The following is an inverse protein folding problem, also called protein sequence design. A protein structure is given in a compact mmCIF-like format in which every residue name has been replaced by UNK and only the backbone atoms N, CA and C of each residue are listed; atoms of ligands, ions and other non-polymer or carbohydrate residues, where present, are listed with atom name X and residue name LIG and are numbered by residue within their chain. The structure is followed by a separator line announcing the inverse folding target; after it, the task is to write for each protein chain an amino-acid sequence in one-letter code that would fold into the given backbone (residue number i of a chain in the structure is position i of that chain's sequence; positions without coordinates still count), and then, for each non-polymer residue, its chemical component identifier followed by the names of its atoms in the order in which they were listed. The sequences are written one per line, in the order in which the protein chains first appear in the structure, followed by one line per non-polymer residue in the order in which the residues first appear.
data_IF_030453905341
#
_entry.id   IF_030453905341
#
_cell.length_a   1.000
_cell.length_b   1.000
_cell.length_c   1.000
_cell.angle_alpha   90.00
_cell.angle_beta   90.00
_cell.angle_gamma   90.00
#
_symmetry.space_group_name_H-M   'P 1'
#
loop_
_entity.id
_entity.type
_entity.pdbx_description
1 polymer ?
#
# COMPACT_ATOMS: atom_id res chain seq x y z
N UNK A 1 -16.75 -22.57 0.11
CA UNK A 1 -17.87 -21.44 0.13
C UNK A 1 -17.70 -19.90 -0.50
N UNK A 2 -19.07 -19.39 -0.62
CA UNK A 2 -19.30 -18.30 -1.48
C UNK A 2 -17.60 -17.16 -2.04
N UNK A 3 -17.11 -17.21 -0.34
CA UNK A 3 -15.88 -16.14 -0.03
C UNK A 3 -14.57 -16.88 -1.23
N UNK A 4 -14.67 -18.44 -1.18
CA UNK A 4 -13.35 -19.10 -1.35
C UNK A 4 -14.04 -18.63 -3.38
N UNK A 5 -14.75 -18.91 -3.62
CA UNK A 5 -15.60 -18.62 -5.08
C UNK A 5 -14.80 -17.21 -5.28
N UNK A 6 -14.76 -16.04 -4.92
CA UNK A 6 -14.52 -14.44 -5.08
C UNK A 6 -13.04 -14.51 -4.72
N UNK A 7 -12.35 -15.54 -4.34
CA UNK A 7 -10.94 -14.63 -4.28
C UNK A 7 -10.20 -16.00 -5.13
N UNK A 8 -10.73 -17.03 -5.67
CA UNK A 8 -10.62 -17.76 -7.09
C UNK A 8 -10.71 -16.97 -8.21
N UNK A 9 -11.97 -16.57 -8.45
CA UNK A 9 -12.38 -15.81 -9.35
C UNK A 9 -11.30 -14.54 -9.66
N UNK A 10 -11.03 -13.68 -8.34
CA UNK A 10 -10.15 -12.42 -8.54
C UNK A 10 -8.63 -12.96 -9.03
N UNK A 11 -7.94 -14.13 -8.30
CA UNK A 11 -6.60 -14.25 -9.00
C UNK A 11 -6.90 -15.05 -10.20
N UNK A 12 -7.82 -15.38 -10.72
CA UNK A 12 -7.98 -16.25 -12.54
C UNK A 12 -7.96 -14.71 -12.97
N UNK A 13 -8.78 -13.69 -12.52
CA UNK A 13 -8.97 -12.47 -13.25
C UNK A 13 -7.52 -12.01 -13.30
N UNK A 14 -6.84 -11.57 -12.33
CA UNK A 14 -5.38 -11.16 -12.06
C UNK A 14 -4.35 -12.14 -12.98
N UNK A 15 -4.43 -13.39 -12.83
CA UNK A 15 -3.77 -13.97 -13.78
C UNK A 15 -3.72 -13.63 -15.35
N UNK A 16 -4.82 -13.64 -15.97
CA UNK A 16 -5.28 -13.63 -17.21
C UNK A 16 -4.82 -12.03 -17.55
N UNK A 17 -4.85 -10.96 -16.40
CA UNK A 17 -5.24 -9.18 -17.10
C UNK A 17 -4.02 -8.68 -16.05
N UNK A 18 -3.33 -9.62 -15.61
CA UNK A 18 -2.02 -9.00 -14.94
C UNK A 18 -0.85 -8.45 -15.47
N UNK A 19 -0.73 -8.68 -17.01
CA UNK A 19 0.80 -8.79 -17.32
C UNK A 19 0.78 -7.62 -17.88
N UNK A 20 1.84 -6.41 -17.50
CA UNK A 20 2.39 -5.45 -18.25
C UNK A 20 1.13 -4.50 -17.16
N UNK A 21 0.77 -4.22 -16.33
CA UNK A 21 -0.60 -3.99 -15.48
C UNK A 21 -0.50 -3.11 -14.63
N UNK A 22 -1.35 -2.10 -14.41
CA UNK A 22 -1.31 -1.75 -12.81
C UNK A 22 -2.73 -1.64 -12.20
N UNK A 23 -2.28 -2.79 -10.91
CA UNK A 23 -3.52 -3.27 -9.90
C UNK A 23 -3.44 -2.88 -9.37
N UNK A 24 -4.59 -1.56 -9.00
CA UNK A 24 -5.17 -0.97 -7.48
C UNK A 24 -6.06 -1.89 -6.85
N UNK A 25 -5.69 -2.71 -5.59
CA UNK A 25 -6.63 -3.07 -5.02
C UNK A 25 -6.94 -2.29 -3.52
N UNK A 26 -8.52 -1.91 -3.43
CA UNK A 26 -8.84 -0.86 -2.67
C UNK A 26 -10.61 -1.56 -1.85
N UNK A 27 -9.93 -1.76 -0.63
CA UNK A 27 -8.64 -1.95 0.04
C UNK A 27 -8.59 -3.70 0.59
N UNK A 28 -7.16 -3.61 1.04
CA UNK A 28 -7.12 -5.09 1.49
C UNK A 28 -7.23 -5.36 3.20
N UNK A 29 -7.95 -4.18 3.54
CA UNK A 29 -8.23 -4.18 4.89
C UNK A 29 -9.97 -5.06 4.54
N UNK A 30 -10.85 -4.61 3.87
CA UNK A 30 -11.92 -5.18 3.26
C UNK A 30 -12.00 -6.41 2.61
N UNK A 31 -11.07 -7.13 2.07
CA UNK A 31 -10.96 -8.41 1.95
C UNK A 31 -10.47 -9.37 3.13
N UNK A 32 -9.55 -8.91 3.80
CA UNK A 32 -9.67 -9.47 4.99
C UNK A 32 -11.05 -9.63 5.88
N UNK A 33 -11.46 -8.06 5.73
CA UNK A 33 -12.95 -8.59 7.08
C UNK A 33 -14.02 -9.53 6.55
N UNK A 34 -13.87 -9.68 4.95
CA UNK A 34 -14.83 -10.15 4.19
C UNK A 34 -14.78 -12.13 4.53
N UNK A 35 -13.64 -12.32 4.83
CA UNK A 35 -12.74 -13.74 4.73
C UNK A 35 -13.17 -14.18 6.02
N UNK A 36 -13.23 -13.69 7.19
CA UNK A 36 -13.83 -14.39 8.31
C UNK A 36 -13.59 -13.52 9.39
N UNK A 37 -14.13 -13.46 10.68
CA UNK A 37 -14.15 -13.05 12.00
C UNK A 37 -12.66 -12.97 12.36
N UNK A 38 -11.80 -14.31 12.47
CA UNK A 38 -10.44 -15.19 12.72
C UNK A 38 -9.32 -15.66 11.74
N UNK A 39 -9.60 -14.32 10.81
CA UNK A 39 -8.50 -13.88 9.72
C UNK A 39 -6.81 -14.13 10.40
N UNK A 40 -6.40 -15.18 10.11
CA UNK A 40 -4.83 -15.24 10.97
C UNK A 40 -4.04 -14.51 9.59
N UNK A 41 -3.51 -13.15 10.14
CA UNK A 41 -2.57 -12.28 9.74
C UNK A 41 -1.11 -12.98 8.92
N UNK A 42 -1.45 -14.41 9.21
CA UNK A 42 -0.14 -15.03 8.70
C UNK A 42 -0.81 -14.97 7.23
N UNK A 43 -2.15 -15.96 7.19
CA UNK A 43 -2.63 -15.53 5.50
C UNK A 43 -2.52 -14.76 4.46
N UNK A 44 -2.97 -13.50 5.26
CA UNK A 44 -2.71 -11.95 4.87
C UNK A 44 -1.20 -11.72 4.20
N UNK A 45 -0.72 -11.95 5.04
CA UNK A 45 0.87 -11.98 4.42
C UNK A 45 1.32 -12.74 3.57
N UNK A 46 0.84 -14.05 3.43
CA UNK A 46 1.10 -15.02 2.16
C UNK A 46 0.57 -14.01 1.00
N UNK A 47 -0.61 -13.97 1.10
CA UNK A 47 -1.54 -13.40 -0.43
C UNK A 47 -0.70 -12.47 -0.28
N UNK A 48 -0.36 -11.13 0.69
CA UNK A 48 0.68 -10.10 0.13
C UNK A 48 1.75 -10.24 -0.42
N UNK A 49 2.52 -11.81 -0.48
CA UNK A 49 3.87 -12.07 -0.73
C UNK A 49 3.57 -12.39 -2.07
N UNK A 50 2.27 -13.41 -2.23
CA UNK A 50 2.28 -13.49 -3.69
C UNK A 50 1.91 -12.69 -4.35
N UNK A 51 1.02 -11.94 -4.36
CA UNK A 51 0.97 -10.63 -4.62
C UNK A 51 2.21 -9.81 -5.50
N UNK A 52 3.13 -10.18 -4.48
CA UNK A 52 4.32 -9.10 -4.46
C UNK A 52 5.14 -9.96 -5.86
N UNK A 53 5.48 -11.89 -5.59
CA UNK A 53 5.72 -12.19 -6.71
C UNK A 53 5.06 -12.48 -8.56
N UNK A 54 3.78 -12.47 -8.13
CA UNK A 54 2.79 -12.03 -9.40
C UNK A 54 3.38 -10.76 -9.84
N UNK A 55 3.63 -9.60 -9.28
CA UNK A 55 3.27 -8.34 -9.45
C UNK A 55 5.02 -8.37 -10.89
N UNK A 56 5.98 -9.14 -10.45
CA UNK A 56 7.44 -9.34 -10.59
C UNK A 56 7.08 -10.10 -12.05
N UNK A 57 6.49 -11.43 -11.89
CA UNK A 57 6.88 -12.38 -12.58
C UNK A 57 5.44 -11.62 -14.16
N UNK A 58 4.73 -10.83 -13.98
CA UNK A 58 3.99 -9.82 -14.67
C UNK A 58 4.59 -8.90 -15.66
N UNK A 59 5.49 -8.24 -14.88
CA UNK A 59 6.33 -6.91 -14.59
C UNK A 59 5.64 -6.14 -14.48
N UNK A 60 4.16 -6.16 -14.14
CA UNK A 60 3.25 -5.18 -13.24
C UNK A 60 3.15 -4.26 -12.08
N UNK A 61 2.80 -3.42 -11.77
CA UNK A 61 2.77 -2.84 -10.35
C UNK A 61 1.52 -2.81 -10.19
N UNK A 62 1.30 -3.57 -8.71
CA UNK A 62 0.45 -3.89 -7.81
C UNK A 62 0.31 -2.94 -6.61
N UNK A 63 -0.59 -1.98 -6.27
CA UNK A 63 -1.10 -0.87 -5.81
C UNK A 63 -2.06 -1.65 -4.54
N UNK A 64 -1.24 -1.31 -3.19
CA UNK A 64 -2.47 -2.52 -2.18
C UNK A 64 -2.88 -1.19 -1.04
N UNK A 65 -4.17 -0.92 -1.03
CA UNK A 65 -4.65 0.15 0.01
C UNK A 65 -4.80 -0.18 1.53
N UNK A 66 -4.47 0.67 2.06
CA UNK A 66 -4.31 -0.10 3.70
C UNK A 66 -5.09 1.26 4.67
N UNK A 67 -6.46 1.07 5.50
CA UNK A 67 -6.66 1.76 6.24
C UNK A 67 -5.80 1.46 7.46
N UNK A 68 -5.18 2.18 8.08
CA UNK A 68 -4.31 2.33 9.33
C UNK A 68 -4.48 2.21 9.99
N UNK A 69 -5.94 3.13 10.50
CA UNK A 69 -6.55 3.49 11.84
C UNK A 69 -7.84 1.85 12.19
N UNK A 70 -8.07 1.59 11.20
CA UNK A 70 -8.58 -0.52 11.41
C UNK A 70 -7.63 -1.99 11.85
N UNK A 71 -6.29 -1.18 12.02
CA UNK A 71 -5.27 -2.49 12.32
C UNK A 71 -4.41 -1.86 13.16
N UNK A 72 -4.05 -3.13 13.75
CA UNK A 72 -3.49 -2.96 15.01
C UNK A 72 -1.76 -2.45 14.79
N UNK A 73 -1.01 -2.18 15.41
CA UNK A 73 0.60 -1.66 15.47
C UNK A 73 1.14 -3.23 14.26
N UNK A 74 0.72 -4.12 15.43
CA UNK A 74 1.85 -5.46 14.45
C UNK A 74 1.03 -6.07 13.26
N UNK A 75 -0.48 -5.95 13.00
CA UNK A 75 -0.95 -6.36 11.58
C UNK A 75 -0.47 -5.52 10.62
N UNK A 76 -0.21 -3.99 11.32
CA UNK A 76 0.28 -3.23 9.88
C UNK A 76 1.92 -3.48 9.99
N UNK A 77 2.80 -3.56 10.70
CA UNK A 77 4.21 -4.21 10.66
C UNK A 77 4.06 -5.38 9.82
N UNK A 78 3.25 -6.01 10.07
CA UNK A 78 2.97 -7.60 9.00
C UNK A 78 2.66 -7.22 7.71
N UNK A 79 2.08 -6.45 7.24
CA UNK A 79 2.08 -5.76 5.98
C UNK A 79 2.61 -5.64 5.61
N UNK A 80 3.40 -4.23 5.86
CA UNK A 80 5.43 -3.62 5.62
C UNK A 80 6.21 -4.57 5.17
N UNK A 81 6.29 -5.71 5.86
CA UNK A 81 7.22 -6.35 5.95
C UNK A 81 6.48 -7.55 4.68
N UNK A 82 5.58 -7.14 4.50
CA UNK A 82 5.05 -8.34 3.18
C UNK A 82 5.11 -7.56 2.12
N UNK A 83 5.27 -6.24 1.81
CA UNK A 83 4.84 -5.17 0.53
C UNK A 83 6.40 -4.91 0.13
N UNK A 84 6.95 -4.47 -1.13
CA UNK A 84 8.18 -4.30 -1.57
C UNK A 84 8.42 -2.89 -1.14
N UNK A 85 7.57 -2.18 -0.77
CA UNK A 85 7.52 -0.74 -0.66
C UNK A 85 6.74 -0.17 0.27
N UNK A 86 6.20 1.33 0.98
CA UNK A 86 5.44 2.03 1.72
C UNK A 86 5.08 3.05 1.60
N UNK A 87 3.97 3.71 1.44
CA UNK A 87 3.77 4.71 1.17
C UNK A 87 3.18 5.58 2.02
N UNK A 88 2.74 6.12 3.25
CA UNK A 88 2.24 6.70 4.38
C UNK A 88 1.43 7.76 3.87
N UNK A 89 0.32 7.94 4.15
CA UNK A 89 -0.09 9.22 3.78
C UNK A 89 -0.86 9.70 5.18
N UNK A 90 -0.73 10.86 5.63
CA UNK A 90 -1.18 11.48 6.76
C UNK A 90 -1.75 12.62 6.94
N UNK A 91 -2.44 13.28 7.62
CA UNK A 91 -2.73 14.65 7.84
C UNK A 91 -1.70 15.14 9.20
N UNK A 92 -1.18 16.08 9.07
CA UNK A 92 -0.62 17.21 9.97
C UNK A 92 -1.63 17.94 10.58
N UNK A 93 -1.67 18.51 11.70
CA UNK A 93 -1.95 19.37 12.45
C UNK A 93 -1.16 20.06 13.48
N UNK A 94 -1.43 21.00 12.76
CA UNK A 94 -0.43 22.60 13.28
C UNK A 94 -0.65 23.55 12.33
N UNK A 95 -1.27 24.43 12.80
CA UNK A 95 -1.81 25.80 12.13
C UNK A 95 -3.28 25.96 11.89
N UNK A 96 -3.23 27.14 10.74
CA UNK A 96 -4.87 27.20 10.06
C UNK A 96 -5.25 26.44 9.11
N UNK A 97 -4.02 26.08 8.90
CA UNK A 97 -4.30 24.45 7.38
C UNK A 97 -4.22 23.48 7.46
N UNK A 98 -4.68 22.22 7.19
CA UNK A 98 -4.68 20.64 7.16
C UNK A 98 -3.57 20.44 6.31
N UNK A 99 -2.39 20.61 6.66
CA UNK A 99 -1.49 19.50 5.38
C UNK A 99 -1.32 18.30 5.44
N UNK A 100 -1.04 18.00 4.26
CA UNK A 100 -1.44 16.11 3.86
C UNK A 100 -0.14 15.74 3.79
N UNK A 101 0.60 15.15 4.37
CA UNK A 101 2.06 14.53 4.10
C UNK A 101 2.00 13.10 3.88
N UNK A 102 2.61 12.94 2.35
CA UNK A 102 3.43 11.70 2.54
C UNK A 102 4.74 11.19 2.86
N UNK A 103 5.04 9.91 3.22
CA UNK A 103 6.16 9.59 3.55
C UNK A 103 6.24 8.07 3.31
N UNK A 104 7.79 8.03 2.63
CA UNK A 104 7.69 6.75 2.55
C UNK A 104 8.76 6.24 3.18
N UNK A 105 8.04 5.20 4.19
CA UNK A 105 8.28 4.21 5.45
C UNK A 105 9.43 3.27 4.99
N UNK A 106 9.41 2.72 3.73
CA UNK A 106 10.19 1.19 3.02
C UNK A 106 9.80 1.66 1.60
N UNK A 107 11.25 1.34 0.84
CA UNK A 107 11.31 1.09 -0.60
C UNK A 107 12.35 0.47 -1.14
N UNK A 108 11.94 -0.83 -0.89
CA UNK A 108 13.12 -1.68 -1.22
C UNK A 108 14.49 -1.27 -2.12
N UNK A 109 15.60 -1.24 -2.04
CA UNK A 109 16.15 -0.31 -3.45
C UNK A 109 16.54 0.93 -3.60
N UNK A 110 15.63 1.33 -2.70
CA UNK A 110 15.56 3.44 -2.80
C UNK A 110 15.94 3.66 -1.78
N UNK A 111 15.13 3.43 -0.44
CA UNK A 111 15.22 4.15 0.18
C UNK A 111 16.36 4.64 1.09
N UNK A 112 17.22 3.94 0.67
CA UNK A 112 18.69 4.10 1.31
C UNK A 112 19.35 4.79 0.63
N UNK A 113 19.17 5.70 -0.75
CA UNK A 113 19.26 6.50 -1.53
C UNK A 113 18.33 7.74 -1.13
N UNK A 114 17.34 7.89 -0.58
CA UNK A 114 16.32 8.62 -0.36
C UNK A 114 16.72 9.50 1.16
N UNK A 115 16.73 8.78 1.92
CA UNK A 115 17.71 8.86 3.11
C UNK A 115 18.87 9.44 3.01
N UNK A 116 20.31 9.52 2.07
CA UNK A 116 20.99 9.78 2.11
C UNK A 116 20.85 11.51 1.38
N UNK A 117 19.99 11.57 0.90
CA UNK A 117 19.42 12.91 0.78
C UNK A 117 18.21 13.62 1.17
N UNK A 118 17.82 13.02 2.24
CA UNK A 118 17.13 13.43 3.41
C UNK A 118 15.83 13.72 2.57
N UNK A 119 15.24 12.55 1.50
CA UNK A 119 13.91 13.11 1.30
C UNK A 119 13.31 11.65 0.96
N UNK A 120 12.19 11.51 2.34
CA UNK A 120 11.56 10.73 2.55
C UNK A 120 10.18 11.42 3.35
N UNK A 121 10.23 12.97 3.28
CA UNK A 121 8.69 13.02 3.39
C UNK A 121 8.70 14.49 2.35
N UNK A 122 6.77 14.70 1.92
CA UNK A 122 6.44 14.81 0.70
C UNK A 122 5.32 15.74 1.39
N UNK A 123 4.68 16.71 0.97
CA UNK A 123 3.41 17.74 0.83
C UNK A 123 2.36 17.42 -0.25
N UNK A 124 1.88 16.80 0.58
CA UNK A 124 0.58 16.76 -0.86
C UNK A 124 -0.60 17.23 -0.98
N UNK A 125 -0.92 17.43 -2.03
CA UNK A 125 -2.07 18.53 -2.04
C UNK A 125 -3.22 17.30 -3.42
N UNK A 126 -4.12 18.09 -2.88
CA UNK A 126 -5.76 17.11 -4.11
C UNK A 126 -6.76 18.20 -4.56
N UNK A 127 -6.17 18.34 -5.47
CA UNK A 127 -7.54 19.58 -6.02
C UNK A 127 -8.14 19.20 -7.68
N UNK A 128 -8.52 20.15 -8.03
CA UNK A 128 -9.76 19.56 -9.40
C UNK A 128 -8.82 18.79 -10.58
N UNK A 129 -7.64 18.92 -10.60
CA UNK A 129 -7.02 18.98 -11.56
C UNK A 129 -6.43 17.28 -11.15
N UNK A 130 -6.21 16.78 -9.77
CA UNK A 130 -6.05 15.59 -9.28
C UNK A 130 -5.07 15.73 -8.36
N UNK A 131 -4.12 14.89 -8.12
CA UNK A 131 -3.05 14.86 -6.93
C UNK A 131 -1.51 15.27 -7.36
N UNK A 132 -1.33 16.45 -6.39
CA UNK A 132 0.36 16.40 -6.85
C UNK A 132 1.11 16.74 -5.62
N UNK A 133 2.24 16.60 -5.89
CA UNK A 133 3.21 16.62 -4.82
C UNK A 133 3.89 17.94 -4.72
N UNK A 134 3.62 19.04 -4.03
CA UNK A 134 3.21 20.28 -3.96
C UNK A 134 4.77 20.44 -2.96
N UNK A 135 5.94 20.26 -2.29
CA UNK A 135 7.00 20.69 -2.07
C UNK A 135 7.68 18.79 -1.47
N UNK A 136 8.52 18.76 -1.45
CA UNK A 136 9.76 18.13 -0.59
C UNK A 136 10.46 18.50 0.78
N UNK A 137 9.89 17.85 1.72
CA UNK A 137 10.80 18.83 3.09
C UNK A 137 11.75 17.42 3.27
N UNK A 138 13.35 18.60 3.42
CA UNK A 138 14.50 17.31 3.56
C UNK A 138 14.24 17.61 5.35
N UNK A 139 14.78 16.47 5.68
CA UNK A 139 14.85 16.08 7.13
C UNK A 139 15.84 16.56 7.41
N UNK A 140 15.86 17.25 8.28
CA UNK A 140 17.26 18.31 8.99
C UNK A 140 17.90 17.30 10.50
#
# INVERSE_FOLDING_TARGET
GEYEDVLTAFGDYLSEHGEKSLVCIDSVTDLVSMVSDDTDWSDVAMVMKGLKKAAYEWDALVLVLVNTEALREREFGTLMDAAGGTLQFSWESGGSQRARTMFVREFRGVLSQLESENIVRFETEIHEGGFDISDVRKIR
#
